data_IF_065805611263
#
_entry.id   IF_065805611263
#
_cell.length_a   1.000
_cell.length_b   1.000
_cell.length_c   1.000
_cell.angle_alpha   90.00
_cell.angle_beta   90.00
_cell.angle_gamma   90.00
#
_symmetry.space_group_name_H-M   'P 1'
#
loop_
_entity.id
_entity.type
_entity.pdbx_description
1 polymer ?
#
# COMPACT_ATOMS: atom_id res chain seq x y z
N UNK A 1 2.48 16.22 -15.48
CA UNK A 1 3.80 16.86 -15.99
C UNK A 1 5.28 16.90 -15.15
N UNK A 2 6.09 16.85 -15.88
CA UNK A 2 7.55 16.68 -15.13
C UNK A 2 7.83 18.03 -14.12
N UNK A 3 7.65 19.01 -13.90
CA UNK A 3 7.51 20.14 -13.59
C UNK A 3 6.29 20.38 -12.57
N UNK A 4 5.34 19.20 -12.78
CA UNK A 4 4.46 19.61 -11.79
C UNK A 4 4.61 18.38 -10.27
N UNK A 5 5.32 17.16 -10.78
CA UNK A 5 6.09 16.26 -10.00
C UNK A 5 7.00 16.89 -8.96
N UNK A 6 8.17 17.72 -9.79
CA UNK A 6 9.28 18.86 -9.00
C UNK A 6 8.57 19.40 -7.53
N UNK A 7 7.15 20.04 -8.26
CA UNK A 7 6.81 21.09 -7.34
C UNK A 7 5.96 20.39 -6.30
N UNK A 8 5.38 19.12 -6.71
CA UNK A 8 5.03 18.43 -5.73
C UNK A 8 5.31 17.60 -4.78
N UNK A 9 7.00 17.08 -4.90
CA UNK A 9 8.19 16.41 -4.17
C UNK A 9 7.95 17.69 -3.24
N UNK A 10 8.49 19.19 -3.96
CA UNK A 10 9.00 20.05 -2.76
C UNK A 10 7.62 20.40 -1.83
N UNK A 11 6.53 20.19 -2.05
CA UNK A 11 5.16 20.83 -1.32
C UNK A 11 5.22 19.93 0.06
N UNK A 12 5.52 18.43 -0.61
CA UNK A 12 5.21 17.32 0.52
C UNK A 12 6.38 17.38 1.46
N UNK A 13 7.18 17.47 1.37
CA UNK A 13 8.43 17.94 1.85
C UNK A 13 8.81 18.78 2.79
N UNK A 14 7.79 20.16 2.16
CA UNK A 14 7.65 21.68 2.91
C UNK A 14 6.33 21.23 4.16
N UNK A 15 5.54 19.94 3.56
CA UNK A 15 4.64 20.02 4.91
C UNK A 15 5.56 19.03 5.78
N UNK A 16 6.34 18.15 5.63
CA UNK A 16 7.29 17.54 6.60
C UNK A 16 7.46 15.50 6.56
N UNK A 17 6.94 15.37 5.40
CA UNK A 17 7.07 14.07 5.09
C UNK A 17 8.21 14.02 4.70
N UNK A 18 8.95 12.65 5.14
CA UNK A 18 10.41 12.30 4.83
C UNK A 18 10.28 11.31 3.67
N UNK A 19 9.12 10.54 3.21
CA UNK A 19 9.07 9.27 2.42
C UNK A 19 7.89 9.85 1.46
N UNK A 20 7.60 8.94 0.43
CA UNK A 20 6.87 8.55 -0.68
C UNK A 20 6.10 7.16 -1.23
N UNK A 21 5.19 6.83 -0.85
CA UNK A 21 4.73 5.55 -2.19
C UNK A 21 4.38 6.04 -3.47
N UNK A 22 5.17 5.77 -4.61
CA UNK A 22 5.00 5.94 -5.91
C UNK A 22 3.96 5.30 -6.89
N UNK A 23 3.03 5.76 -7.01
CA UNK A 23 1.96 5.05 -7.78
C UNK A 23 1.30 5.27 -8.86
N UNK A 24 1.49 4.75 -10.28
CA UNK A 24 0.78 5.42 -11.41
C UNK A 24 2.43 6.27 -12.15
N UNK A 25 3.30 6.51 -11.88
CA UNK A 25 4.39 6.77 -12.96
C UNK A 25 5.41 6.24 -13.37
N UNK A 26 4.92 4.89 -13.58
CA UNK A 26 5.91 3.94 -14.70
C UNK A 26 6.43 4.32 -16.21
N UNK A 27 6.06 5.39 -16.63
CA UNK A 27 6.14 5.80 -17.92
C UNK A 27 7.56 6.96 -17.89
N UNK A 28 7.93 7.30 -16.59
CA UNK A 28 8.90 8.26 -16.16
C UNK A 28 10.21 7.43 -16.05
N UNK A 29 11.55 8.05 -16.45
CA UNK A 29 12.63 7.43 -16.20
C UNK A 29 13.10 7.66 -14.79
N UNK A 30 13.30 6.33 -14.00
CA UNK A 30 13.85 6.34 -12.93
C UNK A 30 14.74 7.30 -12.63
N UNK A 31 16.25 7.65 -13.59
CA UNK A 31 17.07 8.40 -12.93
C UNK A 31 16.56 9.69 -12.63
N UNK A 32 15.43 10.39 -13.64
CA UNK A 32 14.73 11.80 -13.47
C UNK A 32 13.51 11.58 -12.10
N UNK A 33 12.91 10.94 -11.57
CA UNK A 33 12.81 10.27 -10.27
C UNK A 33 13.40 10.33 -9.40
N UNK A 34 14.62 9.66 -9.07
CA UNK A 34 15.40 9.99 -8.26
C UNK A 34 15.71 10.90 -8.12
N UNK A 35 16.48 12.01 -8.80
CA UNK A 35 16.85 13.46 -8.98
C UNK A 35 15.82 13.98 -8.11
N UNK A 36 14.81 13.84 -8.68
CA UNK A 36 13.44 14.95 -8.02
C UNK A 36 13.19 14.73 -6.45
N UNK A 37 13.36 13.43 -6.18
CA UNK A 37 13.30 13.00 -4.71
C UNK A 37 14.59 13.20 -4.11
N UNK A 38 15.74 13.44 -4.36
CA UNK A 38 17.59 13.57 -3.84
C UNK A 38 17.22 14.87 -3.89
N UNK A 39 16.70 15.97 -5.01
CA UNK A 39 16.97 17.40 -4.07
C UNK A 39 15.33 17.82 -3.29
N UNK A 40 14.38 17.31 -3.56
CA UNK A 40 14.10 17.46 -2.13
C UNK A 40 13.75 16.99 -0.82
N UNK A 41 14.61 16.44 -0.95
CA UNK A 41 15.11 15.74 0.65
C UNK A 41 14.10 14.25 0.45
N UNK A 42 13.45 13.91 0.05
CA UNK A 42 12.26 12.28 0.02
C UNK A 42 13.09 11.10 -0.54
N UNK A 43 12.35 10.12 0.03
CA UNK A 43 12.93 8.58 0.06
C UNK A 43 11.44 7.87 -0.88
N UNK A 44 11.84 6.99 -0.92
CA UNK A 44 10.88 5.85 -1.65
C UNK A 44 10.62 4.98 -0.68
N UNK A 45 9.40 4.79 -0.03
CA UNK A 45 8.87 3.63 1.26
C UNK A 45 8.41 2.29 0.20
N UNK A 46 7.73 2.56 -0.52
CA UNK A 46 7.31 1.65 -1.64
C UNK A 46 6.48 1.92 -2.93
N UNK A 47 6.23 0.85 -3.77
CA UNK A 47 5.61 1.64 -5.16
C UNK A 47 4.41 0.75 -5.14
N UNK A 48 3.73 0.65 -5.91
CA UNK A 48 2.61 0.33 -6.81
C UNK A 48 2.86 0.16 -8.41
N UNK A 49 3.45 -1.09 -8.66
CA UNK A 49 3.75 -1.10 -9.87
C UNK A 49 2.78 -2.19 -10.61
N UNK A 50 2.67 -1.77 -12.33
CA UNK A 50 1.25 -2.44 -12.50
C UNK A 50 1.53 -4.04 -13.00
N UNK A 51 0.74 -4.71 -12.73
CA UNK A 51 0.98 -6.13 -12.12
C UNK A 51 2.19 -6.94 -13.73
N UNK A 52 1.29 -6.08 -14.93
CA UNK A 52 1.72 -6.90 -16.01
C UNK A 52 3.66 -5.89 -16.26
N UNK A 53 3.19 -5.31 -16.33
CA UNK A 53 4.66 -4.20 -15.51
C UNK A 53 5.61 -5.10 -14.81
N UNK A 54 5.39 -5.44 -14.31
CA UNK A 54 5.90 -6.82 -12.79
C UNK A 54 6.21 -7.93 -13.30
N UNK A 55 5.56 -8.56 -13.61
CA UNK A 55 5.30 -9.75 -14.90
C UNK A 55 6.66 -10.09 -15.42
N UNK A 56 6.07 -8.73 -16.60
CA UNK A 56 6.91 -8.90 -17.64
C UNK A 56 7.88 -8.46 -17.60
N UNK A 57 8.42 -7.21 -16.94
CA UNK A 57 10.26 -6.70 -16.72
C UNK A 57 10.53 -6.49 -15.28
N UNK A 58 10.69 -7.54 -14.71
CA UNK A 58 11.15 -7.56 -13.15
C UNK A 58 12.38 -7.42 -13.36
N UNK A 59 13.34 -7.28 -14.25
CA UNK A 59 14.65 -7.25 -14.09
C UNK A 59 14.70 -5.60 -13.79
N UNK A 60 13.90 -4.84 -14.88
CA UNK A 60 13.93 -3.29 -15.10
C UNK A 60 13.23 -2.92 -13.97
N UNK A 61 12.42 -3.62 -13.06
CA UNK A 61 12.19 -2.95 -11.86
C UNK A 61 13.18 -3.37 -11.35
N UNK A 62 13.78 -4.15 -10.75
CA UNK A 62 14.56 -4.79 -9.65
C UNK A 62 15.87 -3.59 -10.06
N UNK A 63 16.43 -3.26 -10.73
CA UNK A 63 16.76 -2.11 -11.40
C UNK A 63 16.61 -0.68 -10.75
N UNK A 64 15.48 -0.49 -11.45
CA UNK A 64 14.88 0.98 -10.76
C UNK A 64 15.04 0.78 -8.84
N UNK A 65 14.71 -0.06 -8.98
CA UNK A 65 14.41 -0.31 -7.07
C UNK A 65 15.26 0.23 -6.29
N UNK A 66 16.60 -0.67 -6.50
CA UNK A 66 17.74 -0.97 -6.26
C UNK A 66 18.94 0.95 -6.81
N UNK A 67 18.13 1.41 -7.33
CA UNK A 67 18.69 3.09 -8.17
C UNK A 67 18.14 3.42 -6.90
N UNK A 68 16.53 3.54 -6.57
CA UNK A 68 15.83 4.34 -5.16
C UNK A 68 16.11 4.21 -4.21
N UNK A 69 16.92 2.84 -3.80
CA UNK A 69 16.80 2.73 -2.48
C UNK A 69 15.15 1.75 -2.03
N UNK A 70 14.43 1.33 -2.38
CA UNK A 70 13.19 1.05 -2.45
C UNK A 70 13.22 -0.58 -2.62
N UNK A 71 12.95 -0.87 -1.32
CA UNK A 71 12.70 -2.31 -1.18
C UNK A 71 11.49 -3.23 -1.12
N UNK A 72 10.49 -2.04 -1.25
CA UNK A 72 8.81 -2.96 -1.09
C UNK A 72 8.41 -2.25 -2.61
N UNK A 73 7.56 -3.34 -3.17
CA UNK A 73 7.31 -3.49 -4.52
C UNK A 73 6.20 -4.41 -4.80
N UNK A 74 4.92 -3.15 -4.15
CA UNK A 74 3.87 -3.72 -4.11
C UNK A 74 3.10 -3.61 -5.76
N UNK A 75 1.92 -4.03 -5.69
CA UNK A 75 0.60 -4.42 -6.94
C UNK A 75 -0.41 -3.74 -6.06
N UNK A 76 -1.25 -2.50 -6.79
CA UNK A 76 -2.54 -1.83 -6.03
C UNK A 76 -3.51 -2.54 -6.06
N UNK A 77 -3.25 -3.62 -7.41
CA UNK A 77 -4.80 -4.21 -7.94
C UNK A 77 -4.85 -4.77 -8.99
N UNK A 78 -4.93 -6.02 -8.79
CA UNK A 78 -4.92 -7.31 -9.87
C UNK A 78 -6.33 -8.18 -10.39
N UNK A 79 -6.47 -7.29 -11.12
CA UNK A 79 -7.96 -7.74 -12.57
C UNK A 79 -8.27 -8.94 -12.20
N UNK A 80 -6.93 -9.58 -12.35
CA UNK A 80 -7.63 -11.23 -12.39
C UNK A 80 -8.01 -12.05 -11.56
N UNK A 81 -8.03 -11.32 -10.07
CA UNK A 81 -9.04 -11.91 -8.94
C UNK A 81 -10.35 -11.57 -9.09
N UNK A 82 -10.56 -10.58 -9.96
CA UNK A 82 -11.80 -9.84 -10.23
C UNK A 82 -12.38 -9.89 -11.34
N UNK A 83 -12.03 -10.44 -12.65
CA UNK A 83 -12.83 -11.43 -14.10
C UNK A 83 -14.24 -11.80 -13.71
N UNK A 84 -14.94 -11.13 -14.17
CA UNK A 84 -16.34 -12.08 -14.20
C UNK A 84 -16.54 -13.26 -15.08
N UNK A 85 -15.68 -14.62 -14.72
CA UNK A 85 -15.60 -15.76 -15.30
C UNK A 85 -15.73 -16.58 -14.10
N UNK A 86 -16.05 -17.92 -15.57
CA UNK A 86 -16.36 -19.30 -14.87
C UNK A 86 -16.00 -20.07 -13.37
N UNK A 87 -14.75 -19.32 -13.27
CA UNK A 87 -13.63 -19.72 -12.06
C UNK A 87 -14.00 -19.09 -10.69
N UNK A 88 -13.89 -20.37 -9.63
CA UNK A 88 -14.23 -19.63 -8.19
C UNK A 88 -12.78 -18.53 -8.09
N UNK A 89 -12.83 -18.21 -6.50
CA UNK A 89 -12.18 -16.98 -6.20
C UNK A 89 -10.96 -18.21 -5.66
N UNK A 90 -10.92 -19.61 -5.41
CA UNK A 90 -9.79 -20.30 -4.72
C UNK A 90 -9.09 -20.64 -6.66
N UNK A 91 -9.61 -20.78 -7.47
CA UNK A 91 -8.92 -21.02 -8.48
C UNK A 91 -8.04 -19.84 -9.41
N UNK A 92 -8.80 -17.79 -8.97
CA UNK A 92 -8.00 -17.44 -9.14
C UNK A 92 -6.96 -17.23 -8.35
N UNK A 93 -7.05 -17.41 -7.23
CA UNK A 93 -6.26 -17.25 -5.59
C UNK A 93 -4.94 -18.08 -6.46
N UNK A 94 -5.35 -19.72 -6.84
CA UNK A 94 -3.68 -20.38 -6.82
C UNK A 94 -3.39 -19.89 -8.12
N UNK A 95 -4.02 -19.37 -9.36
CA UNK A 95 -3.43 -18.83 -10.09
C UNK A 95 -2.49 -17.80 -9.97
N UNK A 96 -2.97 -16.54 -9.36
CA UNK A 96 -2.34 -15.47 -8.86
C UNK A 96 -1.14 -16.26 -8.31
N UNK A 97 -1.25 -16.92 -7.28
CA UNK A 97 0.23 -17.84 -6.48
C UNK A 97 1.14 -18.39 -7.57
N UNK A 98 0.80 -18.85 -8.35
CA UNK A 98 1.39 -19.39 -9.57
C UNK A 98 2.24 -18.44 -10.38
N UNK A 99 1.28 -17.22 -10.84
CA UNK A 99 2.20 -16.46 -11.58
C UNK A 99 2.95 -15.21 -10.46
N UNK A 100 2.47 -15.01 -8.97
CA UNK A 100 3.91 -13.98 -8.57
C UNK A 100 4.78 -14.84 -7.55
N UNK A 101 4.49 -16.35 -7.16
CA UNK A 101 5.26 -16.60 -6.27
C UNK A 101 6.95 -16.91 -7.18
N UNK A 102 6.84 -17.28 -8.37
CA UNK A 102 8.38 -16.58 -9.22
C UNK A 102 9.06 -15.58 -8.96
N UNK A 103 8.34 -14.62 -8.52
CA UNK A 103 8.05 -13.12 -8.66
C UNK A 103 8.94 -12.48 -7.18
N UNK A 104 8.04 -13.14 -5.73
CA UNK A 104 8.52 -12.93 -4.80
C UNK A 104 9.70 -13.54 -4.41
N UNK A 105 9.90 -14.80 -5.46
CA UNK A 105 11.33 -15.34 -4.89
C UNK A 105 12.82 -14.01 -5.41
N UNK A 106 12.49 -14.43 -6.94
CA UNK A 106 13.41 -13.16 -7.62
C UNK A 106 13.29 -12.00 -6.87
N UNK A 107 12.50 -11.17 -6.43
CA UNK A 107 12.96 -9.99 -5.27
C UNK A 107 13.42 -10.21 -4.00
N UNK A 108 13.42 -11.25 -3.14
CA UNK A 108 13.78 -11.43 -1.82
C UNK A 108 15.29 -12.11 -2.29
N UNK A 109 15.76 -12.53 -3.56
CA UNK A 109 17.52 -12.45 -4.02
C UNK A 109 17.82 -11.46 -3.98
N UNK A 110 17.16 -10.58 -4.39
CA UNK A 110 17.96 -8.97 -4.89
C UNK A 110 17.18 -8.10 -3.50
N UNK A 111 17.21 -8.54 -1.82
CA UNK A 111 16.49 -7.57 -0.81
C UNK A 111 15.67 -7.22 -0.85
N UNK A 112 14.30 -7.83 -1.54
CA UNK A 112 13.32 -7.02 -1.97
C UNK A 112 12.48 -7.67 -1.47
N UNK A 113 11.36 -7.06 -1.33
CA UNK A 113 10.20 -7.76 -0.73
C UNK A 113 8.90 -7.71 -1.51
N UNK A 114 8.06 -8.15 -2.17
CA UNK A 114 6.85 -8.35 -3.06
C UNK A 114 5.84 -7.96 -1.73
N UNK A 115 5.23 -7.06 -2.45
CA UNK A 115 4.05 -6.55 -1.32
C UNK A 115 2.90 -6.34 -2.43
N UNK A 116 1.52 -6.95 -1.38
CA UNK A 116 -0.20 -7.28 -2.26
C UNK A 116 -0.61 -6.22 -1.13
N UNK A 117 -1.42 -4.80 -2.20
CA UNK A 117 -2.60 -3.96 -1.38
C UNK A 117 -3.85 -4.55 -1.48
N UNK A 118 -4.31 -4.69 -0.08
CA UNK A 118 -5.94 -4.99 0.28
C UNK A 118 -6.97 -3.89 -0.03
N UNK A 119 -8.13 -4.53 -0.80
CA UNK A 119 -8.83 -3.13 -0.83
C UNK A 119 -10.15 -4.37 0.52
N UNK A 120 -11.35 -3.40 0.12
CA UNK A 120 -12.57 -4.20 1.05
C UNK A 120 -13.07 -5.73 0.33
N UNK A 121 -12.68 -5.69 -0.84
CA UNK A 121 -13.11 -7.02 -1.94
C UNK A 121 -12.93 -8.25 -1.36
N UNK A 122 -10.96 -8.34 -0.62
CA UNK A 122 -10.41 -9.43 -0.34
C UNK A 122 -11.18 -9.57 0.87
N UNK A 123 -11.89 -8.92 1.73
CA UNK A 123 -12.66 -9.11 2.84
C UNK A 123 -14.08 -10.65 2.27
N UNK A 124 -14.03 -10.37 1.14
CA UNK A 124 -15.55 -11.26 0.59
C UNK A 124 -15.13 -12.87 1.59
N UNK A 125 -16.09 -13.48 1.55
CA UNK A 125 -16.15 -15.09 2.34
C UNK A 125 -15.87 -15.78 0.93
N UNK A 126 -14.99 -16.84 1.06
CA UNK A 126 -15.21 -17.75 0.05
C UNK A 126 -15.83 -19.17 0.92
N UNK A 127 -15.74 -20.49 0.14
CA UNK A 127 -15.74 -21.55 0.89
C UNK A 127 -15.27 -21.97 2.10
N UNK A 128 -16.20 -22.14 3.20
CA UNK A 128 -15.76 -22.73 4.55
C UNK A 128 -15.33 -21.54 5.72
N UNK A 129 -15.73 -20.27 5.37
CA UNK A 129 -15.84 -19.03 5.86
C UNK A 129 -14.84 -18.41 5.92
N UNK A 130 -13.54 -19.07 5.73
CA UNK A 130 -12.23 -18.00 4.83
C UNK A 130 -12.40 -16.93 4.27
N UNK A 131 -11.68 -15.74 4.25
CA UNK A 131 -11.67 -14.74 3.22
C UNK A 131 -10.71 -15.16 2.13
N UNK A 132 -10.78 -14.09 0.79
CA UNK A 132 -10.16 -14.03 0.10
C UNK A 132 -8.52 -13.72 0.14
N UNK A 133 -8.21 -13.05 0.97
CA UNK A 133 -7.29 -12.38 1.43
C UNK A 133 -6.85 -13.32 2.56
N UNK A 134 -7.19 -14.38 3.44
CA UNK A 134 -6.93 -15.16 4.09
C UNK A 134 -5.92 -16.30 3.23
N UNK A 135 -6.74 -17.04 2.58
CA UNK A 135 -6.54 -17.99 1.39
C UNK A 135 -5.41 -17.60 0.51
N UNK A 136 -5.18 -16.14 0.00
CA UNK A 136 -4.15 -15.54 -1.11
C UNK A 136 -3.15 -15.67 0.22
N UNK A 137 -2.85 -15.00 1.25
CA UNK A 137 -1.61 -14.89 1.99
C UNK A 137 -1.49 -16.52 3.03
N UNK A 138 -2.43 -17.75 2.89
CA UNK A 138 -1.74 -19.11 2.90
C UNK A 138 -1.06 -19.30 1.66
N UNK A 139 -1.40 -19.33 0.52
CA UNK A 139 -0.57 -19.40 -0.78
C UNK A 139 0.67 -19.32 -0.76
N UNK A 140 0.95 -17.71 -0.57
CA UNK A 140 1.88 -16.78 -0.86
C UNK A 140 3.49 -17.59 0.08
N UNK A 141 4.65 -17.39 -0.90
CA UNK A 141 5.70 -17.98 0.28
C UNK A 141 6.57 -17.10 1.24
N UNK A 142 5.94 -17.80 2.66
CA UNK A 142 6.55 -17.16 3.52
C UNK A 142 7.90 -16.26 4.12
N UNK A 143 7.79 -15.00 4.68
CA UNK A 143 8.80 -14.24 4.58
C UNK A 143 9.20 -13.59 3.00
N UNK A 144 8.78 -13.94 2.30
CA UNK A 144 8.73 -13.22 0.54
C UNK A 144 7.66 -12.24 0.15
N UNK A 145 6.85 -12.67 0.71
CA UNK A 145 5.43 -11.82 0.47
C UNK A 145 5.03 -10.79 1.67
N UNK A 146 4.38 -9.85 1.76
CA UNK A 146 3.75 -8.74 2.51
C UNK A 146 2.15 -8.28 1.97
N UNK A 147 1.86 -7.58 3.23
CA UNK A 147 0.86 -6.72 2.55
C UNK A 147 1.11 -5.55 3.07
N UNK A 148 0.70 -4.42 1.77
CA UNK A 148 0.63 -3.03 2.59
C UNK A 148 -0.98 -2.85 2.74
N UNK A 149 -0.83 -3.09 3.87
CA UNK A 149 -2.62 -2.75 4.52
C UNK A 149 -2.91 -1.33 4.42
N UNK A 150 -4.02 -1.35 4.39
CA UNK A 150 -4.92 -0.29 4.26
C UNK A 150 -6.33 -0.43 4.81
N UNK A 151 -6.12 0.50 6.60
CA UNK A 151 -7.31 0.10 6.91
C UNK A 151 -8.46 0.51 7.27
N UNK A 152 -8.40 1.55 6.38
CA UNK A 152 -9.65 2.04 5.97
C UNK A 152 -10.34 0.69 5.02
N UNK A 153 -9.89 0.42 4.19
CA UNK A 153 -10.34 -0.76 3.37
C UNK A 153 -10.73 -2.15 4.24
N UNK A 154 -9.73 -2.29 5.47
CA UNK A 154 -10.21 -3.34 6.48
C UNK A 154 -11.52 -3.12 6.82
N UNK A 155 -11.29 -1.76 7.29
CA UNK A 155 -12.58 -1.50 8.26
C UNK A 155 -14.00 -1.40 7.36
N UNK A 156 -14.28 -1.20 6.13
CA UNK A 156 -14.83 -0.96 5.06
C UNK A 156 -15.49 -2.78 4.50
N UNK A 157 -14.26 -3.53 4.81
CA UNK A 157 -14.26 -4.88 4.61
C UNK A 157 -14.80 -5.89 5.42
N UNK A 158 -15.36 -5.10 6.48
CA UNK A 158 -15.99 -5.29 8.12
C UNK A 158 -15.06 -6.12 8.89
N UNK A 159 -13.66 -6.06 8.43
CA UNK A 159 -12.96 -7.08 9.93
C UNK A 159 -12.04 -5.31 10.60
N UNK A 160 -11.87 -6.12 11.88
CA UNK A 160 -11.39 -5.49 13.07
C UNK A 160 -9.64 -5.16 12.87
N UNK A 161 -9.40 -3.71 12.58
CA UNK A 161 -8.58 -3.54 12.33
C UNK A 161 -7.29 -4.02 13.87
N UNK A 162 -7.74 -4.02 14.68
CA UNK A 162 -6.26 -4.86 15.81
C UNK A 162 -6.22 -5.87 15.58
N UNK A 163 -7.51 -6.66 15.22
CA UNK A 163 -7.18 -8.23 15.26
C UNK A 163 -6.41 -8.64 13.85
N UNK A 164 -6.95 -7.34 12.75
CA UNK A 164 -5.83 -7.88 11.43
C UNK A 164 -4.17 -7.55 12.02
N UNK A 165 -3.98 -6.54 13.03
CA UNK A 165 -2.44 -6.32 13.36
C UNK A 165 -1.69 -7.42 14.09
N UNK A 166 -2.88 -7.90 15.13
CA UNK A 166 -2.61 -8.88 15.83
C UNK A 166 -2.02 -10.43 14.64
N UNK A 167 -2.64 -10.66 13.88
CA UNK A 167 -3.01 -11.92 12.98
C UNK A 167 -1.89 -11.60 12.12
N UNK A 168 -1.64 -10.65 11.50
CA UNK A 168 -0.68 -10.20 10.26
C UNK A 168 0.28 -9.65 10.54
N UNK A 169 0.78 -8.80 11.65
CA UNK A 169 1.61 -7.94 11.36
C UNK A 169 3.11 -7.93 11.38
N UNK A 170 3.64 -9.17 11.20
CA UNK A 170 4.39 -9.93 10.38
C UNK A 170 4.56 -9.52 8.95
N UNK A 171 3.69 -9.19 8.28
CA UNK A 171 3.46 -9.05 7.36
C UNK A 171 3.42 -7.54 6.54
N UNK A 172 3.46 -6.96 7.78
CA UNK A 172 2.72 -5.38 7.55
C UNK A 172 3.95 -4.18 7.66
N UNK A 173 4.96 -4.11 6.51
CA UNK A 173 5.73 -3.67 6.51
C UNK A 173 5.71 -2.14 6.27
N UNK A 174 4.65 -2.28 5.26
CA UNK A 174 4.22 -0.82 4.91
C UNK A 174 2.65 -0.94 5.25
N UNK A 175 2.11 0.52 5.52
CA UNK A 175 1.12 0.38 5.55
C UNK A 175 0.01 1.93 5.35
N UNK A 176 -1.11 2.00 4.81
CA UNK A 176 -1.74 3.01 4.89
C UNK A 176 -2.36 3.52 5.64
N UNK A 177 -2.46 4.95 6.04
CA UNK A 177 -3.44 5.44 6.96
C UNK A 177 -4.28 6.46 5.91
N UNK A 178 -5.84 5.78 6.11
CA UNK A 178 -6.57 6.50 5.17
C UNK A 178 -7.77 6.78 6.11
N UNK A 179 -8.21 7.66 6.59
CA UNK A 179 -9.30 8.09 7.39
C UNK A 179 -11.04 7.87 6.79
N UNK A 180 -11.63 7.43 7.85
CA UNK A 180 -13.33 7.15 7.25
C UNK A 180 -14.07 7.94 8.34
N UNK A 181 -14.67 9.05 7.48
CA UNK A 181 -15.77 9.91 7.87
C UNK A 181 -17.25 9.19 7.27
N UNK A 182 -18.34 8.85 7.92
CA UNK A 182 -19.29 9.10 7.53
C UNK A 182 -20.09 9.93 7.48
N UNK A 183 -20.72 9.97 6.19
CA UNK A 183 -21.47 11.21 5.52
C UNK A 183 -22.94 10.41 5.68
N UNK A 184 -24.22 10.66 6.26
CA UNK A 184 -25.00 9.87 6.32
C UNK A 184 -24.56 8.19 6.33
N UNK A 185 -25.62 7.40 5.50
CA UNK A 185 -24.92 5.88 5.31
C UNK A 185 -23.28 5.54 4.14
N UNK A 186 -22.94 6.78 4.17
CA UNK A 186 -22.19 6.91 3.06
C UNK A 186 -20.46 6.66 3.56
N UNK A 187 -19.80 6.07 3.43
CA UNK A 187 -18.37 5.79 3.79
C UNK A 187 -17.59 6.90 2.83
N UNK A 188 -17.36 8.06 3.90
CA UNK A 188 -15.97 9.14 2.75
C UNK A 188 -15.21 9.09 3.23
N UNK A 189 -14.00 9.59 2.32
CA UNK A 189 -12.39 9.54 3.19
C UNK A 189 -12.43 10.97 3.79
N UNK A 190 -11.37 11.10 4.74
CA UNK A 190 -11.26 12.16 5.61
C UNK A 190 -9.41 12.05 5.65
N UNK A 191 -9.03 13.46 6.28
CA UNK A 191 -7.51 13.80 6.22
C UNK A 191 -7.34 12.81 7.52
N UNK A 192 -6.23 11.79 7.62
CA UNK A 192 -6.08 10.91 9.00
C UNK A 192 -6.43 12.27 10.21
N UNK A 193 -7.37 11.67 11.52
CA UNK A 193 -7.87 11.70 12.59
C UNK A 193 -8.47 12.85 12.32
N UNK A 194 -9.14 13.21 11.07
CA UNK A 194 -10.47 13.88 11.41
C UNK A 194 -11.72 12.39 11.21
N UNK A 195 -11.41 11.48 10.92
CA UNK A 195 -12.56 10.49 10.62
C UNK A 195 -12.51 9.64 11.99
N UNK A 196 -13.24 8.59 11.78
CA UNK A 196 -13.53 7.93 13.23
C UNK A 196 -12.57 6.57 13.10
N UNK A 197 -11.51 6.26 12.55
CA UNK A 197 -10.67 5.27 12.92
C UNK A 197 -9.33 5.58 13.64
N UNK A 198 -9.61 4.71 14.79
CA UNK A 198 -8.87 5.27 16.09
C UNK A 198 -6.86 4.64 15.88
N UNK A 199 -6.70 6.06 14.59
CA UNK A 199 -4.64 5.97 14.29
C UNK A 199 -4.09 5.75 15.46
N UNK A 200 -4.49 6.55 16.16
CA UNK A 200 -3.37 6.49 17.50
C UNK A 200 -3.18 4.85 17.97
N UNK A 201 -4.43 4.17 18.38
CA UNK A 201 -4.14 2.99 18.85
C UNK A 201 -3.73 1.81 18.01
N UNK A 202 -4.16 2.10 16.19
CA UNK A 202 -3.57 1.39 15.58
C UNK A 202 -1.80 1.50 15.43
N UNK A 203 -1.65 2.74 15.40
CA UNK A 203 0.08 2.95 15.44
C UNK A 203 0.53 2.88 16.48
N UNK A 204 0.49 2.18 18.16
CA UNK A 204 0.83 1.85 19.06
C UNK A 204 1.17 0.47 18.86
N UNK A 205 0.10 -0.34 18.25
CA UNK A 205 0.23 -1.69 17.89
C UNK A 205 0.78 -2.23 16.78
N UNK A 206 1.44 -1.35 15.45
CA UNK A 206 2.23 -1.59 14.71
C UNK A 206 3.47 -1.27 15.61
N UNK A 207 3.75 -0.17 16.47
CA UNK A 207 5.13 -0.29 17.23
C UNK A 207 5.60 -1.16 17.84
N UNK A 208 4.83 -2.06 18.95
CA UNK A 208 4.33 -2.50 19.19
C UNK A 208 4.97 -4.33 18.92
N UNK A 209 4.37 -4.45 17.68
CA UNK A 209 4.48 -5.47 16.54
C UNK A 209 6.09 -5.81 16.17
N UNK A 210 6.00 -4.25 15.92
CA UNK A 210 7.89 -4.10 15.19
C UNK A 210 8.06 -4.25 14.02
N UNK A 211 7.26 -4.89 13.28
CA UNK A 211 7.57 -5.14 11.76
C UNK A 211 7.37 -4.40 10.50
N UNK A 212 6.29 -2.71 11.01
CA UNK A 212 6.13 -2.21 10.13
C UNK A 212 7.22 -0.97 9.82
N UNK A 213 7.49 -0.57 8.97
CA UNK A 213 9.13 0.35 9.03
C UNK A 213 8.68 1.39 8.16
N UNK A 214 7.33 1.52 7.55
CA UNK A 214 6.75 3.30 6.89
C UNK A 214 5.15 2.94 6.98
N UNK A 215 5.14 4.29 7.34
CA UNK A 215 3.51 4.80 7.11
C UNK A 215 2.98 5.44 6.26
N UNK A 216 2.40 5.34 5.03
CA UNK A 216 2.28 6.21 4.02
C UNK A 216 0.52 6.33 4.05
N UNK A 217 0.10 7.94 4.14
CA UNK A 217 -0.88 8.72 4.25
C UNK A 217 -1.50 8.48 2.80
N UNK A 218 -2.74 7.85 2.23
CA UNK A 218 -3.52 7.90 0.72
C UNK A 218 -4.71 8.60 1.20
N UNK A 219 -5.10 9.42 0.40
CA UNK A 219 -6.92 9.77 0.12
C UNK A 219 -6.79 9.70 -1.34
N UNK A 220 -7.77 8.86 -1.85
CA UNK A 220 -8.07 9.17 -3.31
C UNK A 220 -9.10 10.24 -3.51
N UNK A 221 -10.18 10.62 -2.22
CA UNK A 221 -10.84 11.62 -2.48
C UNK A 221 -10.95 12.86 -1.37
N UNK A 222 -10.72 13.47 -2.01
CA UNK A 222 -10.64 15.10 -0.69
C UNK A 222 -11.37 15.37 -0.50
N UNK A 223 -12.88 15.07 -1.37
CA UNK A 223 -14.38 16.12 -1.34
C UNK A 223 -14.00 16.72 -1.86
N UNK A 224 -13.39 17.34 -2.18
CA UNK A 224 -13.32 19.11 -3.26
C UNK A 224 -12.46 19.77 -2.28
N UNK A 225 -11.30 19.42 -1.12
CA UNK A 225 -10.09 20.49 -0.79
C UNK A 225 -9.20 20.31 -1.63
N UNK A 226 -8.25 20.74 -1.32
CA UNK A 226 -6.83 20.46 -2.10
C UNK A 226 -5.75 19.83 -1.24
N UNK A 227 -5.63 18.97 -2.05
CA UNK A 227 -5.22 17.20 -1.56
C UNK A 227 -3.62 17.82 -0.79
N UNK A 228 -2.88 19.28 -1.28
CA UNK A 228 -1.95 19.13 -0.14
C UNK A 228 -1.99 20.04 1.29
N UNK A 229 -3.46 20.65 1.19
CA UNK A 229 -4.34 20.93 2.45
C UNK A 229 -4.48 19.40 3.19
N UNK A 230 -5.08 18.49 2.30
CA UNK A 230 -5.56 17.53 3.33
C UNK A 230 -4.56 16.56 3.75
N UNK A 231 -3.10 16.25 2.97
CA UNK A 231 -1.72 16.05 3.51
C UNK A 231 -1.52 16.59 4.87
N UNK A 232 -1.67 17.85 4.74
CA UNK A 232 -0.92 18.45 5.65
C UNK A 232 -1.65 18.73 6.96
N UNK A 233 -3.05 18.36 7.18
CA UNK A 233 -4.15 17.88 8.35
C UNK A 233 -3.40 16.92 8.63
N UNK A 234 -3.69 15.44 7.82
CA UNK A 234 -3.15 14.02 8.18
C UNK A 234 -2.14 14.28 8.86
N UNK A 235 -1.17 14.98 8.71
CA UNK A 235 0.42 15.31 9.20
C UNK A 235 0.30 15.38 10.14
N UNK A 236 -0.34 16.87 10.15
CA UNK A 236 -0.56 17.51 11.75
C UNK A 236 -1.35 16.81 12.87
N UNK A 237 -1.94 16.04 12.29
CA UNK A 237 -2.89 15.13 13.52
C UNK A 237 -1.83 14.13 13.38
N UNK A 238 -1.24 13.30 13.07
CA UNK A 238 -0.13 11.85 12.81
C UNK A 238 1.02 12.33 13.98
N UNK A 239 1.47 13.45 13.91
CA UNK A 239 2.33 14.11 14.86
C UNK A 239 1.81 14.09 16.61
N UNK A 240 0.74 14.20 16.66
CA UNK A 240 -0.02 14.53 18.04
C UNK A 240 0.55 13.00 18.73
N UNK A 241 0.50 11.33 17.92
CA UNK A 241 0.71 10.65 18.85
C UNK A 241 2.14 9.82 18.06
N UNK A 242 2.61 9.93 17.12
CA UNK A 242 4.08 9.44 17.13
C UNK A 242 4.93 9.87 18.02
#
# INVERSE_FOLDING_TARGET
>A
DKDGFERSMEKIKNIGYDSIQLSGISKWNAEFIKKCLDDAGLSICATHIPPDMLLNETDRIIAEHKLWGCKYIGIGWYAGLWENNDKSFREKVDAFAELFTPICEKLHREGMKFMYHNHALEFQHIDGGQTILEYLVSKMPKGKFGIISDFYWTQIGGANNMEFIEKYGDLLNVVHFKDLLPQGNEPKMAPVGEGNINYEKIYKALETNGSTEAVAVEQDDCCGDDPFSCLKRSFDNIKKFI
#
